data_IF_580799821487
#
_entry.id   IF_580799821487
#
_cell.length_a   1.000
_cell.length_b   1.000
_cell.length_c   1.000
_cell.angle_alpha   90.00
_cell.angle_beta   90.00
_cell.angle_gamma   90.00
#
_symmetry.space_group_name_H-M   'P 1'
#
loop_
_entity.id
_entity.type
_entity.pdbx_description
1 polymer ?
#
# COMPACT_ATOMS: atom_id res chain seq x y z
N UNK A 1 -46.48 -14.83 19.99
CA UNK A 1 -46.91 -15.40 18.90
C UNK A 1 -46.09 -14.97 17.79
N UNK A 2 -46.15 -15.67 16.51
CA UNK A 2 -45.77 -15.50 15.33
C UNK A 2 -44.32 -14.66 14.49
N UNK A 3 -43.46 -15.96 14.82
CA UNK A 3 -43.27 -16.08 13.35
C UNK A 3 -43.67 -15.81 11.67
N UNK A 4 -42.52 -15.04 11.36
CA UNK A 4 -42.67 -15.11 9.24
C UNK A 4 -41.73 -14.54 8.60
N UNK A 5 -41.09 -15.16 7.97
CA UNK A 5 -40.07 -14.71 6.44
C UNK A 5 -40.99 -14.25 5.43
N UNK A 6 -40.92 -13.74 4.36
CA UNK A 6 -41.15 -13.96 3.44
C UNK A 6 -40.61 -12.58 2.09
N UNK A 7 -39.79 -13.19 1.79
CA UNK A 7 -40.19 -13.76 0.39
C UNK A 7 -40.75 -12.64 -0.71
N UNK A 8 -39.92 -12.86 -2.20
CA UNK A 8 -40.58 -12.11 -3.39
C UNK A 8 -40.05 -10.34 -4.22
N UNK A 9 -39.28 -10.98 -4.76
CA UNK A 9 -39.14 -10.55 -6.55
C UNK A 9 -40.11 -9.38 -6.69
N UNK A 10 -39.06 -8.79 -7.77
CA UNK A 10 -39.79 -8.07 -9.15
C UNK A 10 -39.38 -6.82 -9.23
N UNK A 11 -38.24 -6.74 -10.62
CA UNK A 11 -37.92 -5.61 -11.30
C UNK A 11 -38.17 -5.69 -12.72
N UNK A 12 -39.86 -5.39 -13.33
CA UNK A 12 -39.99 -5.47 -14.33
C UNK A 12 -39.32 -4.00 -14.82
N UNK A 13 -38.87 -4.06 -16.22
CA UNK A 13 -38.94 -2.61 -16.83
C UNK A 13 -39.07 -2.79 -18.41
N UNK A 14 -40.33 -1.61 -18.05
CA UNK A 14 -41.79 -1.37 -19.61
C UNK A 14 -41.03 -0.67 -20.35
N UNK A 15 -41.47 -1.29 -22.06
CA UNK A 15 -41.41 0.47 -22.33
C UNK A 15 -42.48 0.73 -23.69
N UNK A 16 -43.27 0.89 -23.21
CA UNK A 16 -44.55 1.10 -24.13
C UNK A 16 -44.58 1.55 -25.98
N UNK A 17 -45.58 1.13 -26.55
CA UNK A 17 -46.16 0.96 -28.05
C UNK A 17 -46.90 2.28 -28.34
N UNK A 18 -46.46 3.07 -29.42
CA UNK A 18 -47.18 3.70 -30.48
C UNK A 18 -47.72 3.49 -31.47
N UNK A 19 -49.21 3.55 -31.81
CA UNK A 19 -49.23 2.76 -33.17
C UNK A 19 -48.88 3.46 -34.07
N UNK A 20 -49.13 2.56 -35.71
CA UNK A 20 -48.77 3.24 -37.19
C UNK A 20 -49.43 2.05 -37.93
N UNK A 21 -50.38 2.40 -38.75
CA UNK A 21 -51.20 1.71 -39.72
C UNK A 21 -50.80 1.24 -40.56
N UNK A 22 -51.09 0.34 -41.64
CA UNK A 22 -51.41 -0.07 -43.06
C UNK A 22 -51.04 -1.23 -43.98
N UNK A 23 -51.80 -2.04 -43.68
CA UNK A 23 -52.45 -2.30 -45.40
C UNK A 23 -51.13 -3.69 -45.58
N UNK A 24 -51.42 -4.80 -46.30
CA UNK A 24 -52.73 -5.58 -46.85
C UNK A 24 -52.35 -7.28 -47.31
N UNK A 25 -53.28 -8.23 -47.31
CA UNK A 25 -52.79 -9.12 -47.95
C UNK A 25 -53.87 -10.61 -47.27
N UNK A 26 -55.14 -10.72 -47.54
CA UNK A 26 -55.78 -11.99 -47.10
C UNK A 26 -55.32 -13.04 -48.00
N UNK A 27 -55.43 -14.10 -47.16
CA UNK A 27 -57.35 -14.95 -47.34
C UNK A 27 -56.65 -16.21 -46.49
N UNK A 28 -57.98 -16.59 -45.51
CA UNK A 28 -58.02 -17.79 -45.24
C UNK A 28 -58.03 -19.01 -45.95
N UNK A 29 -58.20 -20.73 -45.78
CA UNK A 29 -58.82 -21.10 -46.10
C UNK A 29 -58.70 -22.77 -45.22
N UNK A 30 -59.13 -23.34 -44.02
CA UNK A 30 -59.17 -24.64 -43.56
C UNK A 30 -59.32 -26.02 -44.16
N UNK A 31 -58.94 -27.00 -44.38
CA UNK A 31 -59.60 -27.95 -44.63
C UNK A 31 -58.10 -28.98 -43.72
N UNK A 32 -58.74 -29.79 -42.82
CA UNK A 32 -59.59 -30.80 -42.41
C UNK A 32 -59.40 -32.54 -43.04
N UNK A 33 -58.28 -33.24 -42.52
CA UNK A 33 -58.81 -34.45 -42.61
C UNK A 33 -58.00 -35.61 -41.62
N UNK A 34 -58.38 -36.38 -40.69
CA UNK A 34 -57.53 -37.17 -39.82
C UNK A 34 -57.98 -38.46 -40.56
N UNK A 35 -56.33 -39.15 -40.15
CA UNK A 35 -56.17 -40.48 -39.60
C UNK A 35 -54.61 -41.25 -39.49
N UNK A 36 -54.79 -41.71 -38.63
CA UNK A 36 -53.48 -42.29 -37.85
C UNK A 36 -52.65 -43.21 -39.50
N UNK A 37 -51.20 -43.53 -39.35
CA UNK A 37 -50.76 -44.54 -39.07
C UNK A 37 -49.24 -44.72 -38.73
N UNK A 38 -49.17 -45.25 -37.48
CA UNK A 38 -47.93 -45.02 -37.39
C UNK A 38 -46.94 -45.92 -38.23
N UNK A 39 -45.50 -45.98 -38.86
CA UNK A 39 -44.68 -46.40 -39.84
C UNK A 39 -43.68 -45.92 -38.93
N UNK A 40 -42.45 -46.17 -38.29
CA UNK A 40 -40.82 -46.20 -38.04
C UNK A 40 -40.06 -45.06 -38.84
N UNK A 41 -39.94 -43.98 -37.21
CA UNK A 41 -38.61 -43.01 -37.23
C UNK A 41 -38.93 -42.62 -36.20
N UNK A 42 -38.30 -43.25 -34.95
CA UNK A 42 -37.46 -43.14 -33.73
C UNK A 42 -36.17 -42.83 -33.80
N UNK A 43 -35.76 -42.40 -35.03
CA UNK A 43 -34.47 -41.85 -35.35
C UNK A 43 -34.21 -40.78 -35.29
N UNK A 44 -35.17 -39.74 -36.06
CA UNK A 44 -34.89 -38.50 -36.53
C UNK A 44 -35.15 -37.16 -35.66
N UNK A 45 -36.10 -37.92 -34.69
CA UNK A 45 -36.21 -36.67 -33.47
C UNK A 45 -35.50 -36.37 -32.16
N UNK A 46 -34.92 -37.68 -32.10
CA UNK A 46 -34.06 -37.73 -30.79
C UNK A 46 -32.67 -37.31 -31.55
N UNK A 47 -32.18 -37.46 -32.72
CA UNK A 47 -30.80 -36.55 -33.27
C UNK A 47 -31.25 -35.60 -33.28
N UNK A 48 -32.71 -34.77 -33.61
CA UNK A 48 -32.50 -33.68 -33.87
C UNK A 48 -32.44 -32.58 -32.35
N UNK A 49 -32.80 -33.37 -31.48
CA UNK A 49 -33.05 -33.29 -30.13
C UNK A 49 -31.46 -32.98 -29.47
N UNK A 50 -30.49 -33.40 -29.45
CA UNK A 50 -29.46 -34.25 -29.56
C UNK A 50 -28.83 -33.01 -30.07
N UNK A 51 -28.75 -32.72 -31.16
CA UNK A 51 -27.75 -31.93 -31.88
C UNK A 51 -28.45 -30.14 -31.75
N UNK A 52 -29.53 -30.33 -31.43
CA UNK A 52 -30.50 -28.54 -30.34
C UNK A 52 -29.66 -28.59 -29.10
N UNK A 53 -29.60 -29.30 -27.96
CA UNK A 53 -28.73 -29.59 -27.03
C UNK A 53 -27.48 -28.85 -27.06
N UNK A 54 -26.58 -29.93 -28.05
CA UNK A 54 -25.67 -29.35 -28.32
C UNK A 54 -25.08 -28.21 -28.88
N UNK A 55 -26.00 -27.84 -29.67
CA UNK A 55 -25.82 -26.19 -30.58
C UNK A 55 -25.80 -24.95 -29.07
N UNK A 56 -27.14 -25.29 -27.81
CA UNK A 56 -27.20 -24.34 -26.91
C UNK A 56 -25.93 -24.48 -26.44
N UNK A 57 -25.46 -25.13 -26.09
CA UNK A 57 -24.11 -25.73 -25.20
C UNK A 57 -22.68 -25.29 -25.67
N UNK A 58 -23.09 -25.22 -27.21
CA UNK A 58 -21.74 -24.28 -27.57
C UNK A 58 -22.13 -22.97 -27.41
N UNK A 59 -23.33 -22.50 -27.68
CA UNK A 59 -23.94 -21.12 -27.84
C UNK A 59 -23.26 -20.33 -26.23
N UNK A 60 -23.80 -21.08 -25.65
CA UNK A 60 -23.44 -21.01 -23.98
C UNK A 60 -22.39 -20.66 -23.51
N UNK A 61 -21.42 -21.94 -24.61
CA UNK A 61 -19.65 -21.92 -24.07
C UNK A 61 -19.02 -20.41 -24.83
N UNK A 62 -19.35 -19.81 -25.83
CA UNK A 62 -19.07 -19.51 -26.21
C UNK A 62 -19.13 -17.85 -26.04
N UNK A 63 -20.67 -17.99 -25.21
CA UNK A 63 -20.96 -16.29 -24.26
C UNK A 63 -19.99 -16.48 -23.18
N UNK A 64 -19.80 -17.59 -22.58
CA UNK A 64 -19.08 -17.53 -21.38
C UNK A 64 -17.79 -17.04 -21.66
N UNK A 65 -16.86 -17.76 -22.73
CA UNK A 65 -15.70 -17.43 -23.03
C UNK A 65 -15.54 -16.14 -23.97
N UNK A 66 -16.52 -15.65 -24.49
CA UNK A 66 -16.59 -14.14 -24.29
C UNK A 66 -16.58 -12.76 -23.21
N UNK A 67 -17.23 -13.44 -22.47
CA UNK A 67 -17.32 -12.45 -21.33
C UNK A 67 -16.72 -12.80 -20.31
N UNK A 68 -15.20 -14.34 -19.83
CA UNK A 68 -14.13 -14.26 -19.40
C UNK A 68 -13.57 -13.38 -19.97
N UNK A 69 -13.38 -13.48 -21.45
CA UNK A 69 -11.76 -12.98 -21.90
C UNK A 69 -12.05 -11.35 -21.76
N UNK A 70 -13.01 -10.87 -21.46
CA UNK A 70 -13.31 -9.11 -21.02
C UNK A 70 -13.03 -9.04 -19.67
N UNK A 71 -13.23 -9.75 -18.98
CA UNK A 71 -12.54 -9.53 -17.54
C UNK A 71 -11.03 -10.11 -17.71
N UNK A 72 -10.76 -10.82 -18.15
CA UNK A 72 -9.33 -11.67 -17.53
C UNK A 72 -8.42 -10.11 -18.42
N UNK A 73 -8.63 -9.62 -19.51
CA UNK A 73 -7.88 -8.69 -19.87
C UNK A 73 -7.39 -7.58 -18.99
N UNK A 74 -8.68 -7.41 -18.00
CA UNK A 74 -9.31 -6.08 -17.18
C UNK A 74 -8.10 -6.47 -15.68
N UNK A 75 -8.40 -7.57 -15.79
CA UNK A 75 -7.45 -8.55 -14.57
C UNK A 75 -6.22 -8.44 -14.15
N UNK A 76 -5.47 -8.59 -15.68
CA UNK A 76 -4.21 -8.41 -16.21
C UNK A 76 -3.85 -7.34 -16.52
N UNK A 77 -4.34 -6.48 -17.13
CA UNK A 77 -4.20 -4.50 -16.84
C UNK A 77 -4.08 -4.41 -15.32
N UNK A 78 -5.02 -4.40 -14.61
CA UNK A 78 -5.08 -4.57 -13.10
C UNK A 78 -3.39 -4.80 -11.93
N UNK A 79 -3.29 -6.01 -12.54
CA UNK A 79 -2.24 -6.91 -12.17
C UNK A 79 -0.84 -6.05 -12.42
N UNK A 80 -0.63 -5.82 -14.20
CA UNK A 80 0.29 -5.08 -14.56
C UNK A 80 0.65 -3.86 -14.35
N UNK A 81 -0.73 -2.71 -13.87
CA UNK A 81 -0.67 -1.97 -13.38
C UNK A 81 -0.14 -1.49 -12.01
N UNK A 82 -0.47 -2.73 -11.02
CA UNK A 82 0.06 -2.50 -9.67
C UNK A 82 1.06 -3.00 -9.73
N UNK A 83 1.85 -3.75 -10.41
CA UNK A 83 3.27 -4.33 -10.51
C UNK A 83 4.34 -2.74 -10.88
N UNK A 84 3.68 -1.80 -12.22
CA UNK A 84 4.11 -0.82 -12.72
C UNK A 84 4.37 0.13 -11.24
N UNK A 85 3.35 0.59 -10.67
CA UNK A 85 2.49 1.17 -9.79
C UNK A 85 4.49 0.65 -8.34
N UNK A 86 3.98 -0.90 -7.97
CA UNK A 86 4.80 -0.91 -6.98
C UNK A 86 6.59 -0.52 -7.74
N UNK A 87 6.89 -0.56 -8.70
CA UNK A 87 8.33 -1.09 -9.44
C UNK A 87 8.61 1.05 -8.68
N UNK A 88 7.17 1.96 -9.86
CA UNK A 88 7.71 2.97 -8.99
C UNK A 88 8.18 3.80 -7.94
N UNK A 89 7.58 3.14 -7.26
CA UNK A 89 7.58 3.30 -5.41
C UNK A 89 8.75 2.78 -5.09
N UNK A 90 9.35 1.52 -5.60
CA UNK A 90 10.30 1.36 -5.14
C UNK A 90 11.80 1.74 -5.77
N UNK A 91 11.53 2.07 -7.11
CA UNK A 91 12.77 3.64 -7.35
C UNK A 91 13.00 4.96 -7.04
N UNK A 92 11.30 5.33 -6.14
CA UNK A 92 11.29 6.89 -5.17
C UNK A 92 11.86 5.65 -4.13
N UNK A 93 11.54 4.69 -3.06
CA UNK A 93 12.54 4.26 -1.75
C UNK A 93 13.94 4.13 -2.28
N UNK A 94 14.11 3.72 -3.20
CA UNK A 94 15.29 3.54 -3.93
C UNK A 94 16.69 4.76 -3.41
N UNK A 95 15.74 5.86 -4.15
CA UNK A 95 16.69 7.06 -4.42
C UNK A 95 16.51 8.05 -2.73
N UNK A 96 15.67 7.61 -2.32
CA UNK A 96 15.19 7.95 -0.52
C UNK A 96 16.28 7.51 0.42
N UNK A 97 16.27 5.75 0.19
CA UNK A 97 17.73 5.22 1.37
C UNK A 97 18.93 5.45 0.23
N UNK A 98 19.81 5.70 -1.12
CA UNK A 98 20.44 6.10 -1.22
C UNK A 98 20.94 7.56 -0.45
N UNK A 99 20.06 8.46 -1.30
CA UNK A 99 19.91 9.59 -0.46
C UNK A 99 20.50 9.73 1.22
N UNK A 100 19.10 9.12 1.90
CA UNK A 100 19.15 9.02 3.10
C UNK A 100 20.48 8.59 3.89
N UNK A 101 21.44 7.76 2.66
CA UNK A 101 22.81 6.97 3.33
C UNK A 101 24.10 8.05 2.99
N UNK A 102 23.53 8.57 1.87
CA UNK A 102 24.68 9.80 0.94
C UNK A 102 24.68 10.93 2.24
N UNK A 103 23.46 11.23 3.08
CA UNK A 103 23.54 12.26 4.44
C UNK A 103 23.84 11.36 5.24
N UNK A 104 24.01 10.52 5.51
CA UNK A 104 24.26 9.52 6.69
C UNK A 104 25.84 9.87 6.96
N UNK A 105 26.09 10.80 7.53
CA UNK A 105 27.79 11.20 7.75
C UNK A 105 28.29 10.34 8.93
N UNK A 106 26.70 10.25 10.13
CA UNK A 106 27.48 9.65 11.02
C UNK A 106 27.61 7.89 11.20
N UNK A 107 28.94 7.62 10.59
CA UNK A 107 28.70 5.88 10.18
C UNK A 107 29.38 5.15 11.32
N UNK A 108 30.47 5.87 11.89
CA UNK A 108 30.97 4.48 13.33
C UNK A 108 30.46 5.10 14.83
N UNK A 109 30.14 4.37 15.35
CA UNK A 109 30.04 4.16 16.53
C UNK A 109 30.87 3.42 17.32
N UNK A 110 31.03 4.38 18.65
CA UNK A 110 32.10 4.30 19.86
C UNK A 110 32.09 4.70 20.54
N UNK A 111 32.29 4.80 21.33
CA UNK A 111 32.54 4.79 22.52
C UNK A 111 32.69 6.18 23.34
N UNK A 112 31.65 7.57 24.04
CA UNK A 112 32.13 8.58 23.63
C UNK A 112 32.08 8.83 25.36
N UNK A 113 33.53 9.83 25.87
CA UNK A 113 33.68 9.67 27.29
C UNK A 113 32.68 11.72 27.57
N UNK A 114 31.88 11.42 28.63
CA UNK A 114 31.03 13.07 28.44
C UNK A 114 32.19 14.18 29.24
N UNK A 115 32.54 14.91 28.32
CA UNK A 115 33.90 15.92 29.58
C UNK A 115 33.13 17.10 30.37
N UNK A 116 32.33 17.84 29.56
CA UNK A 116 31.43 19.12 30.44
C UNK A 116 30.05 19.38 30.05
N UNK A 117 28.76 19.44 30.58
CA UNK A 117 27.41 19.70 30.16
C UNK A 117 27.13 20.91 31.24
N UNK A 118 27.09 21.85 29.93
CA UNK A 118 26.50 23.46 30.75
C UNK A 118 25.19 23.49 30.17
N UNK A 119 24.44 24.32 30.68
CA UNK A 119 23.47 25.00 30.66
C UNK A 119 23.73 26.53 30.15
N UNK A 120 23.73 26.38 28.97
CA UNK A 120 24.08 28.09 28.06
C UNK A 120 22.63 28.56 28.29
N UNK A 121 22.50 29.68 27.80
CA UNK A 121 21.21 31.37 27.57
C UNK A 121 20.11 30.45 27.22
N UNK A 122 18.55 30.64 27.41
CA UNK A 122 17.57 30.73 26.63
C UNK A 122 17.23 31.03 25.68
N UNK A 123 16.92 29.84 24.63
CA UNK A 123 16.10 29.60 23.32
C UNK A 123 15.28 30.04 23.43
N UNK A 124 14.60 31.26 22.24
CA UNK A 124 13.32 31.77 21.99
C UNK A 124 12.53 30.47 21.12
N UNK A 125 11.30 29.69 21.14
CA UNK A 125 10.63 28.68 20.23
C UNK A 125 9.57 29.21 20.41
N UNK A 126 8.46 28.68 19.13
CA UNK A 126 7.19 28.91 19.23
C UNK A 126 5.78 27.55 19.69
N UNK A 127 5.00 28.16 20.19
CA UNK A 127 4.05 26.73 20.43
C UNK A 127 2.66 27.14 19.63
N UNK A 128 1.90 26.11 18.93
CA UNK A 128 0.30 26.66 19.06
C UNK A 128 -0.47 26.59 19.88
N UNK A 129 -1.39 27.42 19.93
CA UNK A 129 -2.03 27.77 21.25
C UNK A 129 -3.29 27.28 20.82
N UNK A 130 -3.78 26.79 19.49
CA UNK A 130 -4.96 26.42 18.96
C UNK A 130 -5.35 27.02 17.75
N UNK A 131 -5.75 27.36 16.96
CA UNK A 131 -6.45 27.70 15.33
C UNK A 131 -5.37 29.04 15.44
N UNK A 132 -4.89 28.86 14.60
CA UNK A 132 -4.24 29.59 14.06
C UNK A 132 -3.25 31.07 15.16
N UNK A 133 -3.20 30.24 15.93
CA UNK A 133 -1.86 31.22 17.54
C UNK A 133 -0.74 30.25 17.20
N UNK A 134 0.53 31.11 17.24
CA UNK A 134 1.81 30.70 17.88
C UNK A 134 1.78 32.04 18.60
N UNK A 135 2.87 31.36 19.85
CA UNK A 135 2.80 32.52 20.89
C UNK A 135 4.55 31.68 21.22
N UNK A 136 5.23 32.66 21.58
CA UNK A 136 6.94 32.91 21.70
C UNK A 136 6.48 31.82 23.25
N UNK A 137 7.88 30.69 23.98
CA UNK A 137 7.89 30.09 24.64
C UNK A 137 9.46 30.26 25.02
N UNK A 138 10.21 30.07 26.15
CA UNK A 138 11.64 29.77 25.94
C UNK A 138 11.82 28.72 26.60
N UNK A 139 12.81 27.85 26.06
CA UNK A 139 13.86 27.07 26.34
C UNK A 139 15.27 27.30 26.67
N UNK A 140 15.64 26.47 28.12
CA UNK A 140 17.71 26.50 28.21
C UNK A 140 18.31 25.45 27.56
N UNK A 141 19.45 26.05 26.49
CA UNK A 141 20.05 25.41 25.97
C UNK A 141 21.29 24.39 26.69
N UNK A 142 21.15 23.14 26.76
CA UNK A 142 21.87 22.09 26.95
C UNK A 142 23.27 22.04 26.29
N UNK A 143 24.23 22.76 26.52
CA UNK A 143 25.86 21.65 25.61
C UNK A 143 26.37 20.81 26.49
N UNK A 144 26.56 20.13 25.78
CA UNK A 144 27.30 18.79 26.04
C UNK A 144 28.83 18.40 25.19
N UNK A 145 29.79 18.50 25.88
CA UNK A 145 30.70 18.35 25.20
C UNK A 145 31.54 16.55 24.83
N UNK A 146 31.75 15.81 24.26
CA UNK A 146 32.24 14.59 24.41
C UNK A 146 33.62 14.43 23.89
N UNK A 147 34.56 13.33 24.44
CA UNK A 147 35.68 13.04 23.65
C UNK A 147 35.71 11.58 23.22
N UNK A 148 35.98 11.68 22.36
CA UNK A 148 35.72 10.04 21.21
C UNK A 148 36.63 9.10 21.84
N UNK A 149 36.56 8.01 22.87
CA UNK A 149 37.96 6.87 23.00
C UNK A 149 38.97 6.66 21.84
N UNK A 150 38.54 6.07 20.64
CA UNK A 150 39.63 5.82 19.92
C UNK A 150 39.95 6.93 19.32
N UNK A 151 39.91 8.00 19.43
CA UNK A 151 40.45 9.48 18.19
C UNK A 151 41.17 10.16 19.24
N UNK A 152 40.38 10.33 20.70
CA UNK A 152 41.00 11.75 21.56
C UNK A 152 39.93 12.86 21.18
N UNK A 153 39.41 13.12 20.36
CA UNK A 153 38.88 13.97 20.24
C UNK A 153 37.83 14.73 20.58
N UNK A 154 37.64 15.90 20.63
CA UNK A 154 36.61 16.83 21.50
C UNK A 154 35.67 17.52 20.73
N UNK A 155 33.91 16.18 20.35
CA UNK A 155 33.22 17.43 19.54
C UNK A 155 31.89 17.42 20.64
N UNK A 156 30.93 18.20 19.86
CA UNK A 156 29.45 18.30 20.88
C UNK A 156 29.03 17.46 20.45
N UNK A 157 28.16 16.91 21.01
CA UNK A 157 26.70 15.82 21.83
C UNK A 157 25.62 16.90 20.76
N UNK A 158 24.89 16.04 20.23
CA UNK A 158 23.58 16.10 20.10
C UNK A 158 22.99 14.85 20.15
N UNK A 159 21.27 14.95 20.76
CA UNK A 159 20.86 13.93 21.45
C UNK A 159 20.57 12.86 19.94
N UNK A 160 19.66 13.39 18.70
CA UNK A 160 19.20 13.09 17.30
C UNK A 160 19.74 13.51 16.59
N UNK A 161 19.49 13.61 15.10
CA UNK A 161 19.51 14.10 13.54
C UNK A 161 18.60 15.45 13.42
N UNK A 162 17.51 14.93 14.29
CA UNK A 162 16.42 16.32 14.51
C UNK A 162 17.06 17.24 15.28
N UNK A 163 17.55 16.98 16.54
CA UNK A 163 18.16 18.20 17.17
C UNK A 163 18.98 18.86 16.74
N UNK A 164 20.21 18.21 16.04
CA UNK A 164 20.79 19.16 15.25
C UNK A 164 19.89 19.86 14.36
N UNK A 165 19.50 19.33 13.22
CA UNK A 165 18.52 19.92 12.37
C UNK A 165 18.01 21.61 13.20
N UNK A 166 17.65 20.90 13.96
CA UNK A 166 16.52 22.57 14.45
C UNK A 166 17.10 23.37 15.22
N UNK A 167 18.23 23.05 15.92
CA UNK A 167 19.77 23.56 16.61
C UNK A 167 20.66 22.87 17.15
N UNK A 168 21.89 23.26 15.79
CA UNK A 168 23.23 23.10 15.96
C UNK A 168 24.00 23.09 17.76
N UNK A 169 23.64 24.00 17.95
CA UNK A 169 24.06 24.55 19.73
C UNK A 169 23.82 23.98 20.36
N UNK A 170 22.61 23.16 20.40
CA UNK A 170 22.01 22.42 22.13
C UNK A 170 21.92 20.99 21.63
N UNK A 171 22.56 20.24 22.66
CA UNK A 171 22.19 18.99 22.85
C UNK A 171 20.82 18.68 22.57
N UNK A 172 19.54 19.23 23.15
CA UNK A 172 18.51 18.55 22.78
C UNK A 172 17.44 19.98 23.18
N UNK A 173 16.91 19.59 21.95
CA UNK A 173 15.94 20.53 21.59
C UNK A 173 14.10 20.17 22.15
N UNK A 174 13.72 20.23 23.19
CA UNK A 174 12.02 19.39 23.62
C UNK A 174 11.28 19.83 22.33
N UNK A 175 10.22 19.43 22.68
CA UNK A 175 8.70 20.47 22.08
C UNK A 175 8.66 21.22 22.89
N UNK A 176 8.23 22.61 22.37
CA UNK A 176 8.04 23.89 23.08
C UNK A 176 6.43 24.03 23.26
N UNK A 177 6.60 24.09 25.00
CA UNK A 177 5.20 23.98 25.84
C UNK A 177 4.73 25.56 26.19
N UNK A 178 4.16 26.13 27.08
CA UNK A 178 3.73 26.87 27.37
C UNK A 178 4.18 26.83 29.06
N UNK A 179 4.23 25.93 29.52
CA UNK A 179 5.12 25.63 30.64
C UNK A 179 7.15 25.66 30.57
N UNK A 180 7.31 26.52 30.91
CA UNK A 180 8.64 27.00 31.00
C UNK A 180 9.78 26.28 31.79
N UNK A 181 8.55 26.29 33.08
CA UNK A 181 9.14 25.56 34.00
C UNK A 181 9.37 24.03 34.10
N UNK A 182 8.58 23.57 33.70
CA UNK A 182 8.40 21.95 33.37
C UNK A 182 9.72 21.61 31.81
N UNK A 183 9.68 22.39 30.89
CA UNK A 183 10.63 22.41 29.97
C UNK A 183 12.39 22.55 30.47
N UNK A 184 12.56 23.48 31.49
CA UNK A 184 13.39 23.74 32.15
C UNK A 184 13.81 22.64 32.93
N UNK A 185 12.85 22.10 33.61
CA UNK A 185 13.04 20.76 34.99
C UNK A 185 13.30 19.28 33.75
N UNK A 186 13.00 19.22 32.85
CA UNK A 186 13.19 18.19 31.95
C UNK A 186 14.57 18.23 31.29
N UNK A 187 14.96 19.13 31.10
CA UNK A 187 17.31 19.66 30.32
C UNK A 187 17.55 19.24 31.63
N UNK A 188 16.98 20.08 33.52
CA UNK A 188 17.89 19.88 34.18
C UNK A 188 18.46 18.36 34.38
N UNK A 189 16.94 17.45 34.61
CA UNK A 189 17.21 16.25 35.09
C UNK A 189 17.87 15.43 33.56
N UNK A 190 17.88 15.68 32.32
CA UNK A 190 18.56 15.26 31.57
C UNK A 190 20.40 15.44 31.78
N UNK A 191 20.67 16.26 32.62
CA UNK A 191 22.20 17.03 32.44
C UNK A 191 22.03 16.06 33.72
N UNK A 192 21.20 16.18 34.80
CA UNK A 192 21.73 15.43 35.68
C UNK A 192 22.35 13.94 35.57
N UNK A 193 21.57 13.38 34.69
CA UNK A 193 21.87 12.24 34.15
C UNK A 193 22.75 11.80 33.28
N UNK A 194 23.22 12.70 32.24
CA UNK A 194 24.51 12.93 31.81
C UNK A 194 25.87 13.30 32.69
N UNK A 195 25.72 12.84 33.19
CA UNK A 195 27.31 13.47 34.39
C UNK A 195 28.50 12.93 33.77
N UNK A 196 29.44 13.95 33.83
CA UNK A 196 30.98 13.95 33.77
C UNK A 196 31.12 12.63 34.07
N UNK A 197 32.31 12.47 33.20
CA UNK A 197 33.01 11.35 32.88
C UNK A 197 32.32 10.12 33.08
N UNK A 198 30.45 10.21 32.57
CA UNK A 198 29.98 8.70 32.19
C UNK A 198 30.25 8.45 30.54
N UNK A 199 30.22 7.14 30.41
CA UNK A 199 30.51 6.61 28.76
C UNK A 199 29.08 6.14 28.56
N UNK A 200 29.32 6.99 27.02
CA UNK A 200 27.59 6.95 26.41
C UNK A 200 28.68 6.13 24.86
N UNK A 201 27.26 5.13 24.39
CA UNK A 201 28.05 4.86 22.91
C UNK A 201 27.04 6.64 21.67
N UNK A 202 28.29 6.61 21.31
CA UNK A 202 28.04 7.56 20.52
C UNK A 202 28.52 7.42 18.96
N UNK A 203 27.85 8.53 18.19
CA UNK A 203 28.21 8.18 16.61
C UNK A 203 28.64 9.48 16.09
N UNK A 204 30.21 9.12 15.55
CA UNK A 204 30.80 9.92 15.16
C UNK A 204 31.62 10.10 13.44
N UNK A 205 31.93 11.29 12.72
CA UNK A 205 32.31 11.13 11.22
C UNK A 205 33.39 11.00 11.50
N UNK A 206 34.02 10.18 10.89
CA UNK A 206 35.54 9.73 10.49
C UNK A 206 36.07 10.80 9.46
N UNK A 207 35.21 11.72 8.38
CA UNK A 207 35.63 12.28 7.46
C UNK A 207 35.96 14.41 8.22
N UNK A 208 35.39 14.33 9.29
CA UNK A 208 36.01 15.53 9.92
C UNK A 208 35.29 16.79 9.36
N UNK A 209 34.21 16.51 8.71
CA UNK A 209 33.62 17.48 8.18
C UNK A 209 32.38 18.16 9.36
N UNK A 210 32.09 17.58 10.62
CA UNK A 210 31.62 18.34 11.04
C UNK A 210 31.81 17.83 12.59
N UNK A 211 31.63 19.29 13.66
CA UNK A 211 32.51 18.74 14.88
C UNK A 211 31.08 18.31 15.78
N UNK A 212 30.31 17.55 15.36
CA UNK A 212 29.45 16.89 16.15
C UNK A 212 29.42 15.60 16.19
N UNK A 213 29.21 14.78 17.11
CA UNK A 213 28.92 13.68 17.63
C UNK A 213 27.55 13.31 18.36
N UNK A 214 26.74 12.15 17.58
CA UNK A 214 25.21 11.96 17.94
C UNK A 214 24.78 10.60 19.08
N UNK A 215 24.31 10.99 19.73
CA UNK A 215 23.94 10.19 21.32
C UNK A 215 23.35 8.88 20.12
N UNK A 216 21.91 9.04 19.56
CA UNK A 216 21.15 8.10 18.91
C UNK A 216 20.63 8.48 17.71
N UNK A 217 21.14 7.42 16.67
CA UNK A 217 20.85 7.50 15.43
C UNK A 217 19.21 7.30 15.13
N UNK A 218 18.38 8.28 14.91
CA UNK A 218 17.28 8.68 14.78
C UNK A 218 16.44 8.01 13.47
N UNK A 219 17.23 8.43 12.05
CA UNK A 219 16.95 8.01 11.04
C UNK A 219 17.65 6.36 11.01
N UNK A 220 17.41 5.21 11.59
CA UNK A 220 17.71 3.91 11.78
C UNK A 220 16.65 3.54 10.57
N UNK A 221 17.04 2.24 10.40
CA UNK A 221 16.57 1.31 9.07
C UNK A 221 14.90 0.65 9.34
N UNK A 222 14.22 1.63 10.75
CA UNK A 222 13.15 0.59 10.91
C UNK A 222 11.99 1.86 10.06
N UNK A 223 11.31 3.02 9.49
CA UNK A 223 10.82 2.85 9.21
C UNK A 223 11.22 2.87 7.68
N UNK A 224 12.42 2.52 7.39
CA UNK A 224 12.25 1.61 5.91
C UNK A 224 11.41 0.56 5.60
N UNK A 225 11.89 0.03 6.66
CA UNK A 225 11.43 -1.95 6.64
C UNK A 225 9.58 -1.51 6.68
N UNK A 226 8.88 -0.90 7.16
CA UNK A 226 7.18 -0.39 6.81
C UNK A 226 7.24 -0.23 5.85
N UNK A 227 8.28 0.98 5.18
CA UNK A 227 7.83 1.45 3.99
C UNK A 227 8.27 0.66 2.63
N UNK A 228 9.22 -0.66 2.99
CA UNK A 228 9.32 -1.49 1.76
C UNK A 228 8.32 -2.50 1.62
N UNK A 229 7.48 -3.34 2.97
CA UNK A 229 7.01 -4.01 3.07
C UNK A 229 5.14 -3.32 1.94
N UNK A 230 4.69 -2.09 2.19
CA UNK A 230 4.04 -2.45 1.00
C UNK A 230 4.19 -2.37 -0.51
N UNK A 231 4.82 -1.50 -1.05
CA UNK A 231 5.30 -2.15 -2.54
C UNK A 231 5.78 -3.90 -2.84
N UNK A 232 6.30 -4.25 -1.83
CA UNK A 232 6.43 -6.05 -1.89
C UNK A 232 5.23 -6.71 -2.27
N UNK A 233 4.28 -6.01 -0.48
CA UNK A 233 2.67 -6.85 -1.00
C UNK A 233 2.25 -6.37 -2.39
N UNK A 234 2.20 -5.31 -2.91
CA UNK A 234 1.58 -4.83 -3.99
C UNK A 234 2.23 -5.12 -4.99
N UNK A 235 3.99 -6.09 -5.33
CA UNK A 235 4.04 -6.22 -6.31
C UNK A 235 4.10 -8.35 -6.51
N UNK A 236 3.55 -8.64 -4.82
CA UNK A 236 3.30 -9.93 -4.83
C UNK A 236 1.59 -10.30 -5.28
N UNK A 237 1.07 -9.56 -4.86
CA UNK A 237 -0.56 -8.85 -5.17
C UNK A 237 -0.87 -8.99 -6.83
N UNK A 238 -0.12 -8.41 -7.36
CA UNK A 238 0.24 -7.97 -8.43
C UNK A 238 0.35 -8.87 -9.91
N UNK A 239 1.60 -9.69 -9.66
CA UNK A 239 2.11 -11.13 -9.80
C UNK A 239 1.54 -12.14 -9.66
N UNK A 240 0.56 -12.53 -8.51
CA UNK A 240 -0.33 -13.36 -8.46
C UNK A 240 -1.47 -13.58 -9.08
N UNK A 241 -2.03 -11.97 -8.87
CA UNK A 241 -3.25 -12.34 -9.81
C UNK A 241 -2.80 -12.38 -11.66
N UNK A 242 -1.93 -12.34 -12.08
CA UNK A 242 -1.73 -12.16 -13.37
C UNK A 242 -1.45 -13.98 -13.59
N UNK A 243 -0.77 -14.27 -12.83
CA UNK A 243 -0.39 -15.73 -12.64
C UNK A 243 -1.53 -17.10 -12.25
N UNK A 244 -2.33 -16.51 -11.56
CA UNK A 244 -3.95 -16.92 -11.01
C UNK A 244 -4.60 -17.35 -12.77
N UNK A 245 -4.69 -15.93 -13.48
CA UNK A 245 -5.20 -15.49 -14.84
C UNK A 245 -4.71 -16.44 -15.47
N UNK A 246 -3.34 -16.59 -15.61
CA UNK A 246 -2.91 -17.77 -17.09
C UNK A 246 -2.64 -19.19 -16.73
N UNK A 247 -2.72 -19.28 -14.78
CA UNK A 247 -3.33 -21.27 -14.60
C UNK A 247 -4.44 -21.04 -15.46
N UNK A 248 -5.44 -19.82 -14.96
CA UNK A 248 -6.98 -20.24 -15.54
C UNK A 248 -6.79 -20.61 -17.37
N UNK A 249 -6.16 -19.68 -17.94
CA UNK A 249 -6.21 -20.12 -19.14
C UNK A 249 -4.99 -21.25 -19.78
N UNK A 250 -4.28 -21.86 -19.08
CA UNK A 250 -3.59 -23.09 -19.37
C UNK A 250 -4.77 -24.20 -18.86
N UNK A 251 -5.24 -24.16 -18.11
CA UNK A 251 -6.48 -24.93 -17.59
C UNK A 251 -7.20 -25.33 -18.62
N UNK A 252 -7.88 -24.15 -18.88
CA UNK A 252 -8.83 -24.30 -19.78
C UNK A 252 -8.45 -24.44 -21.18
N UNK A 253 -7.32 -24.38 -21.68
CA UNK A 253 -6.54 -25.00 -23.10
C UNK A 253 -6.34 -26.46 -22.83
N UNK A 254 -6.11 -26.53 -21.87
CA UNK A 254 -5.21 -28.49 -21.53
C UNK A 254 -6.51 -29.32 -21.17
N UNK A 255 -8.21 -28.68 -20.65
CA UNK A 255 -9.42 -29.07 -20.97
C UNK A 255 -10.14 -29.47 -22.33
N UNK A 256 -9.88 -28.60 -22.80
CA UNK A 256 -10.57 -28.25 -24.74
C UNK A 256 -9.19 -29.56 -25.21
N UNK A 257 -8.33 -29.68 -24.61
CA UNK A 257 -7.30 -30.46 -25.80
C UNK A 257 -7.85 -32.06 -24.88
N UNK A 258 -7.95 -32.29 -24.02
CA UNK A 258 -8.24 -33.51 -23.49
C UNK A 258 -9.02 -34.43 -24.01
N UNK A 259 -10.33 -32.90 -24.28
CA UNK A 259 -11.55 -33.52 -24.77
C UNK A 259 -11.95 -33.38 -26.32
N UNK A 260 -10.72 -32.91 -26.93
CA UNK A 260 -10.47 -33.35 -28.38
C UNK A 260 -10.00 -34.81 -28.47
N UNK A 261 -9.07 -35.07 -27.46
CA UNK A 261 -8.67 -36.46 -27.60
C UNK A 261 -9.45 -37.60 -27.25
N UNK A 262 -10.46 -37.68 -26.43
CA UNK A 262 -11.19 -38.15 -26.22
C UNK A 262 -12.51 -38.61 -27.05
N UNK A 263 -12.78 -37.64 -28.33
CA UNK A 263 -13.70 -37.56 -29.19
C UNK A 263 -13.55 -38.50 -30.50
#
# INVERSE_FOLDING_TARGET
MQQRSFHQSFCTASSVRRGGRGTSGKRFFVTGAKSARWAASGGGATRSIYQKFRDVDLLDKKKTVTAMKAGEDRAILLGLGMVIASAMMYFVLGITVLRSYADSVWTEGSVCIVLNSTITADMNCSYSCGLDCWRGSKYPCLQVYVSVNTTGRVSRLSHNEESWDANFECFYVPKCQKDTNAMHHIIVNISERLKPHHQVLCYYDPSDQQESALLTRQYGHSPVFHSLFWPSCMLTGGTAIIFMVKLTQYLSIMCEQVIKIER
#
